data_IF_790760306724
#
_entry.id   IF_790760306724
#
_cell.length_a   1.000
_cell.length_b   1.000
_cell.length_c   1.000
_cell.angle_alpha   90.00
_cell.angle_beta   90.00
_cell.angle_gamma   90.00
#
_symmetry.space_group_name_H-M   'P 1'
#
loop_
_entity.id
_entity.type
_entity.pdbx_description
1 polymer ?
#
# COMPACT_ATOMS: atom_id res chain seq x y z
N UNK A 1 17.75 -11.79 6.78
CA UNK A 1 17.13 -12.37 5.62
C UNK A 1 16.96 -11.73 4.28
N UNK A 2 17.92 -11.55 3.49
CA UNK A 2 17.93 -10.57 2.32
C UNK A 2 16.34 -10.74 1.89
N UNK A 3 15.99 -9.58 1.57
CA UNK A 3 14.93 -9.07 0.67
C UNK A 3 14.85 -9.87 -0.56
N UNK A 4 16.11 -9.83 -1.52
CA UNK A 4 16.29 -10.32 -2.39
C UNK A 4 16.62 -11.79 -2.54
N UNK A 5 16.91 -12.36 -1.32
CA UNK A 5 17.10 -13.85 -1.35
C UNK A 5 15.82 -14.45 -1.27
N UNK A 6 14.81 -14.12 -0.58
CA UNK A 6 13.22 -14.56 -0.73
C UNK A 6 13.13 -14.43 -2.30
N UNK A 7 13.25 -13.06 -2.65
CA UNK A 7 12.75 -12.93 -3.74
C UNK A 7 13.40 -13.88 -5.19
N UNK A 8 14.67 -14.48 -5.09
CA UNK A 8 15.10 -15.46 -5.33
C UNK A 8 14.31 -16.64 -5.56
N UNK A 9 14.34 -17.02 -4.20
CA UNK A 9 13.31 -18.12 -3.19
C UNK A 9 12.21 -18.03 -4.25
N UNK A 10 11.14 -16.97 -4.50
CA UNK A 10 9.66 -16.90 -4.90
C UNK A 10 9.79 -17.17 -6.24
N UNK A 11 10.80 -16.95 -6.99
CA UNK A 11 10.76 -17.49 -8.03
C UNK A 11 10.96 -18.90 -8.94
N UNK A 12 11.72 -19.79 -8.06
CA UNK A 12 11.57 -21.13 -7.94
C UNK A 12 9.97 -21.59 -7.94
N UNK A 13 10.06 -22.37 -9.10
CA UNK A 13 9.15 -23.01 -10.07
C UNK A 13 8.11 -23.42 -9.48
N UNK A 14 8.17 -24.22 -8.12
CA UNK A 14 6.83 -24.87 -7.17
C UNK A 14 6.52 -23.78 -6.69
N UNK A 15 7.16 -22.50 -6.14
CA UNK A 15 6.67 -21.52 -5.44
C UNK A 15 6.27 -20.73 -6.24
N UNK A 16 6.57 -20.14 -7.35
CA UNK A 16 5.78 -19.36 -8.28
C UNK A 16 4.79 -19.68 -8.92
N UNK A 17 4.78 -21.17 -8.75
CA UNK A 17 3.51 -21.85 -9.13
C UNK A 17 2.11 -21.72 -8.32
N UNK A 18 2.71 -21.95 -6.99
CA UNK A 18 1.51 -21.60 -6.17
C UNK A 18 1.17 -20.12 -5.91
N UNK A 19 2.40 -19.15 -5.70
CA UNK A 19 1.92 -17.57 -5.51
C UNK A 19 0.72 -17.22 -6.50
N UNK A 20 1.27 -17.42 -7.87
CA UNK A 20 0.57 -17.51 -8.73
C UNK A 20 -1.02 -18.04 -8.93
N UNK A 21 -0.91 -18.98 -8.58
CA UNK A 21 -2.38 -19.59 -8.24
C UNK A 21 -3.19 -19.12 -7.45
N UNK A 22 -2.68 -18.45 -6.05
CA UNK A 22 -3.34 -17.70 -4.88
C UNK A 22 -3.51 -16.36 -6.07
N UNK A 23 -2.76 -15.61 -6.01
CA UNK A 23 -3.06 -14.35 -6.84
C UNK A 23 -4.08 -14.40 -7.88
N UNK A 24 -4.36 -15.42 -9.04
CA UNK A 24 -5.15 -15.91 -9.70
C UNK A 24 -6.27 -16.28 -9.37
N UNK A 25 -6.25 -16.75 -8.20
CA UNK A 25 -8.11 -17.01 -7.18
C UNK A 25 -8.76 -15.81 -6.72
N UNK A 26 -7.52 -14.78 -6.06
CA UNK A 26 -8.11 -13.80 -5.44
C UNK A 26 -8.30 -12.73 -6.05
N UNK A 27 -7.44 -12.63 -7.28
CA UNK A 27 -7.73 -11.92 -8.42
C UNK A 27 -8.93 -12.33 -9.53
N UNK A 28 -9.70 -12.97 -9.51
CA UNK A 28 -10.94 -13.61 -10.10
C UNK A 28 -12.32 -13.04 -9.35
N UNK A 29 -11.99 -13.37 -7.89
CA UNK A 29 -13.71 -12.95 -6.96
C UNK A 29 -13.97 -11.86 -7.31
N UNK A 30 -15.79 -11.92 -7.36
CA UNK A 30 -16.04 -10.40 -7.15
C UNK A 30 -16.37 -9.91 -6.31
N UNK A 31 -15.95 -8.67 -5.80
CA UNK A 31 -15.98 -7.55 -4.80
C UNK A 31 -17.02 -6.48 -4.89
N UNK A 32 -17.54 -6.34 -3.69
CA UNK A 32 -18.65 -5.02 -3.52
C UNK A 32 -18.13 -4.19 -2.28
N UNK A 33 -18.82 -2.76 -2.76
CA UNK A 33 -18.42 -2.00 -1.50
C UNK A 33 -20.21 -1.77 -1.00
N UNK A 34 -19.73 -1.95 0.16
CA UNK A 34 -21.06 -2.35 1.25
C UNK A 34 -21.23 -1.26 2.11
N UNK A 35 -22.31 -0.52 2.23
CA UNK A 35 -22.34 0.60 3.44
C UNK A 35 -22.40 -0.30 5.04
N UNK A 36 -21.65 0.85 6.08
CA UNK A 36 -21.31 -0.10 7.33
C UNK A 36 -22.80 0.21 7.87
N UNK A 37 -23.03 -1.12 8.80
CA UNK A 37 -24.30 -1.23 9.23
C UNK A 37 -25.18 0.40 10.14
N UNK A 38 -26.19 0.17 9.96
CA UNK A 38 -26.88 1.55 10.43
C UNK A 38 -26.79 2.71 8.84
N UNK A 39 -25.90 2.37 8.05
CA UNK A 39 -26.00 3.69 6.78
C UNK A 39 -27.29 3.06 5.80
N UNK A 40 -28.13 3.62 5.19
CA UNK A 40 -28.99 3.54 4.46
C UNK A 40 -28.30 3.28 3.27
N UNK A 41 -28.34 2.75 2.34
CA UNK A 41 -28.02 2.39 0.90
C UNK A 41 -28.16 3.39 0.10
N UNK A 42 -29.60 4.24 0.09
CA UNK A 42 -29.77 5.02 -0.91
C UNK A 42 -29.03 6.34 -0.27
N UNK A 43 -28.63 6.60 0.26
CA UNK A 43 -27.87 8.04 0.75
C UNK A 43 -26.18 7.63 0.62
N UNK A 44 -25.96 6.60 0.40
CA UNK A 44 -24.42 6.28 0.25
C UNK A 44 -24.19 5.83 -1.05
N UNK A 45 -25.25 5.33 -2.30
CA UNK A 45 -25.50 4.91 -3.33
C UNK A 45 -24.21 5.63 -4.35
N UNK A 46 -24.70 7.06 -4.28
CA UNK A 46 -23.32 7.79 -4.82
C UNK A 46 -22.23 7.91 -4.85
N UNK A 47 -21.82 7.95 -3.28
CA UNK A 47 -20.57 7.89 -2.81
C UNK A 47 -19.32 6.43 -2.81
N UNK A 48 -20.66 5.54 -3.14
CA UNK A 48 -20.25 3.85 -3.46
C UNK A 48 -19.98 3.93 -5.46
N UNK A 49 -21.02 5.10 -5.95
CA UNK A 49 -20.56 4.50 -7.25
C UNK A 49 -19.61 5.22 -7.94
N UNK A 50 -19.10 6.79 -7.26
CA UNK A 50 -17.88 7.38 -7.37
C UNK A 50 -16.96 6.99 -6.99
N UNK A 51 -16.30 5.76 -6.01
CA UNK A 51 -15.40 4.66 -5.91
C UNK A 51 -15.51 3.73 -6.56
N UNK A 52 -16.39 3.17 -6.72
CA UNK A 52 -16.38 1.85 -7.49
C UNK A 52 -15.48 2.89 -9.07
N UNK A 53 -16.06 3.68 -9.72
CA UNK A 53 -15.55 4.37 -10.65
C UNK A 53 -14.11 4.63 -11.12
N UNK A 54 -13.73 4.93 -9.17
CA UNK A 54 -12.36 5.07 -9.57
C UNK A 54 -11.55 4.02 -8.91
N UNK A 55 -12.01 2.86 -8.57
CA UNK A 55 -11.06 1.57 -8.77
C UNK A 55 -11.62 1.01 -10.06
N UNK A 56 -12.10 1.21 -10.96
CA UNK A 56 -11.96 1.16 -12.90
C UNK A 56 -10.56 1.76 -12.92
N UNK A 57 -10.04 2.98 -12.21
CA UNK A 57 -9.28 3.81 -12.94
C UNK A 57 -8.44 4.30 -12.07
N UNK A 58 -7.56 3.71 -10.98
CA UNK A 58 -7.03 4.32 -10.09
C UNK A 58 -5.63 5.44 -10.04
N UNK A 59 -5.38 5.33 -10.88
CA UNK A 59 -4.31 5.70 -11.74
C UNK A 59 -4.42 6.60 -12.85
N UNK A 60 -2.69 7.06 -13.62
CA UNK A 60 -3.41 8.53 -15.13
C UNK A 60 -2.88 6.97 -15.81
N UNK A 61 -2.35 5.73 -15.34
CA UNK A 61 -1.72 5.16 -16.32
C UNK A 61 -2.49 3.83 -16.91
N UNK A 62 -4.10 4.25 -16.48
CA UNK A 62 -4.91 3.17 -16.66
C UNK A 62 -4.98 2.24 -16.41
N UNK A 63 -4.57 1.89 -15.51
CA UNK A 63 -4.42 0.36 -14.77
C UNK A 63 -5.44 -0.42 -13.73
N UNK A 64 -6.36 -1.21 -14.40
CA UNK A 64 -7.44 -1.47 -13.20
C UNK A 64 -6.87 -1.66 -11.83
N UNK A 65 -7.43 -1.37 -11.05
CA UNK A 65 -7.56 -2.15 -9.32
C UNK A 65 -7.44 -3.59 -9.27
N UNK A 66 -8.03 -4.01 -9.82
CA UNK A 66 -8.50 -5.94 -9.46
C UNK A 66 -7.22 -6.36 -10.44
N UNK A 67 -6.54 -6.03 -11.24
CA UNK A 67 -5.69 -6.89 -12.52
C UNK A 67 -4.70 -6.32 -11.87
N UNK A 68 -4.10 -5.08 -11.68
CA UNK A 68 -2.59 -4.75 -11.75
C UNK A 68 -2.15 -4.12 -9.96
N UNK A 69 -2.81 -3.58 -9.85
CA UNK A 69 -2.60 -2.87 -8.65
C UNK A 69 -3.11 -4.35 -7.45
N UNK A 70 -4.03 -4.27 -7.28
CA UNK A 70 -3.96 -6.32 -6.27
C UNK A 70 -3.21 -6.64 -6.29
N UNK A 71 -3.09 -7.36 -7.66
CA UNK A 71 -1.95 -8.31 -8.06
C UNK A 71 -0.30 -8.48 -7.83
N UNK A 72 -0.27 -6.59 -8.00
CA UNK A 72 1.17 -6.71 -7.47
C UNK A 72 1.37 -6.92 -5.57
N UNK A 73 0.16 -5.71 -5.57
CA UNK A 73 0.07 -5.74 -3.76
C UNK A 73 0.03 -7.17 -2.99
N UNK A 74 -0.79 -8.55 -3.49
CA UNK A 74 -0.89 -9.43 -3.03
C UNK A 74 0.33 -10.53 -3.19
N UNK A 75 1.17 -10.00 -4.11
CA UNK A 75 2.51 -10.55 -4.75
C UNK A 75 3.30 -10.10 -3.66
N UNK A 76 3.94 -9.56 -3.13
CA UNK A 76 4.47 -8.66 -2.13
C UNK A 76 4.28 -9.38 -0.94
N UNK A 77 3.17 -9.13 -1.26
CA UNK A 77 2.33 -9.84 0.69
C UNK A 77 2.87 -11.46 0.47
N UNK A 78 2.67 -12.29 -0.59
CA UNK A 78 3.29 -13.61 -0.41
C UNK A 78 4.42 -13.95 -0.42
N UNK A 79 5.55 -13.01 -0.99
CA UNK A 79 7.12 -13.13 -1.15
C UNK A 79 7.73 -12.58 0.22
N UNK A 80 7.39 -11.73 0.29
CA UNK A 80 8.10 -10.63 1.35
C UNK A 80 7.42 -10.21 3.08
N UNK A 81 6.13 -10.71 2.45
CA UNK A 81 5.15 -10.15 3.77
C UNK A 81 4.89 -8.32 4.22
N UNK A 82 4.96 -7.65 3.07
CA UNK A 82 5.42 -6.55 3.21
C UNK A 82 4.32 -5.84 1.58
N UNK A 83 3.26 -5.36 1.77
CA UNK A 83 2.62 -5.36 0.38
C UNK A 83 2.34 -3.66 1.00
N UNK A 84 2.18 -2.82 0.26
CA UNK A 84 2.31 -1.49 0.06
C UNK A 84 1.75 -0.75 -1.43
N UNK A 85 0.56 0.14 -0.91
CA UNK A 85 -0.51 1.12 -1.57
C UNK A 85 0.13 2.27 -1.25
N UNK A 86 0.28 3.36 -2.53
CA UNK A 86 0.64 4.80 -2.25
C UNK A 86 -0.50 5.20 -3.09
N UNK A 87 -1.37 5.78 -1.78
CA UNK A 87 -2.10 6.83 -1.55
C UNK A 87 -1.74 8.43 -2.15
N UNK A 88 -1.73 8.92 -3.39
CA UNK A 88 -1.29 10.12 -4.00
C UNK A 88 -2.79 11.17 -3.60
N UNK A 89 -2.48 12.18 -2.97
CA UNK A 89 -3.47 13.33 -3.13
C UNK A 89 -3.03 14.47 -3.92
N UNK A 90 -4.03 15.78 -4.07
CA UNK A 90 -3.76 16.70 -4.35
C UNK A 90 -3.34 17.50 -3.97
N UNK A 91 -2.57 18.58 -4.84
CA UNK A 91 -1.43 19.59 -4.00
C UNK A 91 -1.92 20.27 -2.87
N UNK A 92 -2.93 20.38 -3.42
CA UNK A 92 -4.10 21.49 -1.92
C UNK A 92 -4.31 20.28 -0.82
N UNK A 93 -4.04 19.40 -0.56
CA UNK A 93 -4.19 18.83 0.67
C UNK A 93 -2.87 18.68 1.04
N UNK A 94 -1.93 19.06 1.45
CA UNK A 94 -0.78 19.03 1.53
C UNK A 94 -0.61 20.76 2.00
N UNK A 95 0.30 20.85 3.41
CA UNK A 95 0.67 22.09 4.05
C UNK A 95 1.98 22.52 3.95
N UNK A 96 2.31 23.30 3.23
CA UNK A 96 3.60 23.68 3.07
C UNK A 96 4.17 24.56 3.63
N UNK A 97 3.41 25.11 4.93
CA UNK A 97 3.86 25.62 5.63
C UNK A 97 4.66 24.74 7.09
N UNK A 98 4.31 23.82 7.46
CA UNK A 98 4.53 22.57 8.38
C UNK A 98 5.08 21.67 7.41
N UNK A 99 6.10 21.74 7.36
CA UNK A 99 6.97 20.80 6.82
C UNK A 99 7.82 19.55 7.53
N UNK A 100 7.86 18.20 7.41
CA UNK A 100 8.10 17.15 8.52
C UNK A 100 9.82 17.50 8.86
N UNK A 101 10.30 17.19 10.12
CA UNK A 101 11.60 18.13 10.12
C UNK A 101 13.02 17.14 9.81
N UNK A 102 12.79 16.00 9.45
CA UNK A 102 14.19 15.08 9.10
C UNK A 102 13.70 15.79 7.54
N UNK A 103 13.36 15.44 6.63
CA UNK A 103 12.80 14.91 5.07
C UNK A 103 12.40 16.45 4.50
N UNK A 104 11.86 17.53 5.41
CA UNK A 104 11.29 18.40 5.03
C UNK A 104 9.82 18.64 4.01
N UNK A 105 9.61 17.43 3.66
CA UNK A 105 8.31 17.03 2.71
C UNK A 105 7.15 17.91 3.51
N UNK A 106 5.91 18.42 3.03
CA UNK A 106 5.18 19.02 3.27
C UNK A 106 4.16 17.58 3.89
N UNK A 107 3.82 18.44 4.63
CA UNK A 107 2.84 17.44 5.90
C UNK A 107 1.33 17.41 5.49
N UNK A 108 0.89 16.39 5.10
CA UNK A 108 -0.46 15.68 4.99
C UNK A 108 -1.59 16.78 5.51
N UNK A 109 -2.66 17.73 5.09
CA UNK A 109 -3.10 18.67 6.06
C UNK A 109 -4.36 18.04 6.87
N UNK A 110 -5.20 17.65 7.85
CA UNK A 110 -6.06 16.42 8.38
C UNK A 110 -7.71 16.18 7.44
N UNK A 111 -7.71 15.03 7.98
CA UNK A 111 -9.05 14.40 7.31
C UNK A 111 -9.91 15.22 7.04
N UNK A 112 -10.42 15.40 6.12
CA UNK A 112 -11.53 16.05 5.44
C UNK A 112 -10.93 17.35 4.48
N UNK A 113 -10.05 17.65 4.60
CA UNK A 113 -9.75 18.59 3.95
C UNK A 113 -8.33 18.38 2.72
N UNK A 114 -8.75 16.66 2.85
CA UNK A 114 -7.56 15.92 1.65
C UNK A 114 -9.00 15.61 0.10
N UNK A 115 -7.91 14.98 -0.88
CA UNK A 115 -8.51 14.89 -1.64
C UNK A 115 -7.44 13.65 -2.46
N UNK A 116 -8.35 12.48 -2.25
CA UNK A 116 -7.08 11.59 -3.09
C UNK A 116 -7.44 11.54 -4.49
N UNK A 117 -6.32 11.49 -5.23
CA UNK A 117 -6.24 11.35 -6.37
C UNK A 117 -5.93 10.24 -7.25
N UNK A 118 -4.76 9.50 -6.77
CA UNK A 118 -4.66 8.11 -7.06
C UNK A 118 -4.41 7.19 -6.28
N UNK A 119 -4.17 5.89 -6.86
CA UNK A 119 -3.39 4.79 -6.39
C UNK A 119 -2.37 3.90 -6.70
N UNK A 120 -1.33 3.42 -6.48
CA UNK A 120 -0.19 2.46 -6.78
C UNK A 120 0.03 1.43 -6.17
N UNK A 121 0.52 0.53 -6.05
CA UNK A 121 0.92 -0.72 -6.09
C UNK A 121 2.65 -0.48 -6.22
N UNK A 122 3.29 -0.49 -5.32
CA UNK A 122 4.68 -0.65 -5.22
C UNK A 122 5.30 -1.38 -4.52
N UNK A 123 6.72 -1.51 -4.53
CA UNK A 123 7.58 -3.00 -4.13
C UNK A 123 7.55 -2.22 -2.40
N UNK A 124 7.32 -3.24 -1.53
CA UNK A 124 7.26 -3.48 -0.61
C UNK A 124 8.77 -2.94 0.05
N UNK A 125 9.91 -3.83 -0.31
CA UNK A 125 11.09 -3.57 0.31
C UNK A 125 11.57 -2.40 0.27
N UNK A 126 11.18 -1.65 -0.71
CA UNK A 126 11.61 -0.11 -0.60
C UNK A 126 11.23 0.87 0.53
N UNK A 127 10.04 0.42 1.17
CA UNK A 127 9.89 1.21 2.25
C UNK A 127 10.36 0.70 3.59
N UNK A 128 10.50 1.29 4.74
CA UNK A 128 11.21 1.14 5.46
C UNK A 128 9.93 2.24 6.72
N UNK A 129 9.12 1.50 7.57
CA UNK A 129 8.69 2.05 8.95
C UNK A 129 9.02 2.75 9.70
N UNK A 130 8.84 4.02 10.11
CA UNK A 130 9.59 5.04 10.92
C UNK A 130 8.72 4.66 12.41
N UNK A 131 9.38 3.86 13.32
CA UNK A 131 8.21 3.94 14.31
C UNK A 131 9.27 4.72 15.43
N UNK A 132 8.08 5.08 16.88
CA UNK A 132 8.65 5.45 17.93
C UNK A 132 9.76 4.32 19.14
N UNK A 133 9.28 4.63 20.00
CA UNK A 133 10.50 4.10 21.47
C UNK A 133 9.19 3.02 21.60
N UNK A 134 7.91 3.45 21.43
CA UNK A 134 6.60 2.78 21.78
C UNK A 134 5.94 1.54 20.68
N UNK A 135 6.72 1.55 19.44
CA UNK A 135 5.99 1.16 18.21
C UNK A 135 5.27 1.76 17.69
N UNK A 136 5.20 2.82 18.31
CA UNK A 136 3.55 3.45 17.34
C UNK A 136 4.61 4.06 15.74
N UNK A 137 3.67 3.57 14.80
CA UNK A 137 4.04 4.38 13.57
C UNK A 137 3.69 5.69 13.07
N UNK A 138 5.18 6.43 12.74
CA UNK A 138 5.11 8.05 12.55
C UNK A 138 5.01 7.96 11.10
N UNK A 139 5.11 7.10 10.35
CA UNK A 139 5.71 7.41 8.57
C UNK A 139 6.39 6.24 8.16
N UNK A 140 6.78 6.48 7.01
CA UNK A 140 7.39 5.43 5.96
C UNK A 140 8.80 6.29 4.80
N UNK A 141 9.57 6.05 5.01
CA UNK A 141 10.67 6.13 4.41
C UNK A 141 10.98 5.22 2.63
N UNK A 142 10.56 5.80 2.17
CA UNK A 142 11.13 5.28 0.19
C UNK A 142 12.21 5.45 -0.16
N UNK A 143 13.00 4.26 -0.22
CA UNK A 143 14.61 4.05 -0.92
C UNK A 143 14.48 3.86 -1.77
N UNK A 144 15.46 4.34 -3.29
CA UNK A 144 15.60 4.01 -3.93
C UNK A 144 16.73 3.22 -4.18
N UNK A 145 16.69 2.25 -5.04
CA UNK A 145 17.43 0.85 -5.03
C UNK A 145 18.60 1.33 -6.28
N UNK A 146 17.53 2.14 -7.14
CA UNK A 146 18.47 2.17 -8.67
C UNK A 146 19.03 3.41 -8.51
N UNK A 147 18.26 4.76 -7.95
CA UNK A 147 19.34 5.65 -8.18
C UNK A 147 19.98 6.15 -6.47
N UNK A 148 20.81 6.52 -6.04
CA UNK A 148 21.22 7.21 -4.94
C UNK A 148 20.42 8.51 -4.41
N UNK A 149 19.27 8.35 -4.17
CA UNK A 149 18.31 9.50 -3.94
C UNK A 149 18.49 10.07 -2.72
N UNK A 150 18.24 10.67 -2.12
CA UNK A 150 17.59 11.08 -1.03
C UNK A 150 16.22 10.46 -0.51
N UNK A 151 15.94 9.51 0.70
CA UNK A 151 14.84 8.70 0.95
C UNK A 151 13.66 9.73 1.36
N UNK A 152 12.53 8.97 0.77
CA UNK A 152 11.28 10.14 0.52
C UNK A 152 10.39 9.71 1.92
N UNK A 153 9.77 10.56 2.33
CA UNK A 153 9.40 10.50 3.59
C UNK A 153 7.80 10.76 2.85
N UNK A 154 7.05 9.42 3.63
CA UNK A 154 5.56 9.67 3.34
C UNK A 154 4.40 9.50 4.73
N UNK A 155 3.53 10.56 5.10
CA UNK A 155 2.97 10.36 6.15
C UNK A 155 2.12 9.33 6.06
N UNK A 156 1.88 8.44 7.27
CA UNK A 156 0.95 7.34 7.80
C UNK A 156 -0.17 6.92 6.95
N UNK A 157 -0.71 8.01 6.85
CA UNK A 157 -2.24 8.06 6.09
C UNK A 157 -2.05 7.85 4.41
N UNK A 158 -0.51 8.12 4.25
CA UNK A 158 -0.16 7.86 2.28
C UNK A 158 -0.13 6.83 2.24
N UNK A 159 0.27 5.87 2.71
CA UNK A 159 0.51 4.70 2.83
C UNK A 159 -0.55 3.70 2.95
N UNK A 160 -0.94 2.93 2.46
CA UNK A 160 -1.85 1.63 3.00
C UNK A 160 -0.56 0.30 2.92
N UNK A 161 -0.38 0.03 4.31
CA UNK A 161 1.02 -1.29 4.47
C UNK A 161 -0.11 -2.26 5.16
N UNK A 162 0.08 -3.48 4.51
CA UNK A 162 -0.07 -4.56 4.79
C UNK A 162 0.61 -5.85 4.96
N UNK A 163 0.34 -6.43 6.24
CA UNK A 163 1.27 -7.75 6.56
C UNK A 163 0.46 -8.80 6.68
N UNK A 164 0.61 -10.09 6.58
CA UNK A 164 -0.25 -11.26 6.84
C UNK A 164 0.31 -11.50 8.19
N UNK A 165 1.25 -11.79 8.37
CA UNK A 165 1.93 -12.43 9.64
C UNK A 165 3.03 -11.48 10.48
N UNK A 166 2.10 -10.57 10.91
CA UNK A 166 2.37 -9.67 12.40
C UNK A 166 2.78 -10.15 13.37
N UNK A 167 3.97 -9.87 13.94
CA UNK A 167 4.46 -9.99 15.04
C UNK A 167 4.96 -9.05 16.62
N UNK A 168 4.88 -9.39 17.82
CA UNK A 168 4.28 -8.72 18.74
C UNK A 168 5.67 -7.41 18.78
N UNK A 169 6.98 -7.98 18.52
CA UNK A 169 7.94 -7.67 18.91
C UNK A 169 8.36 -6.65 17.39
N UNK A 170 7.91 -6.85 16.25
CA UNK A 170 8.39 -6.22 15.13
C UNK A 170 7.67 -5.58 14.34
N UNK A 171 7.55 -4.27 13.84
CA UNK A 171 6.52 -3.03 12.44
C UNK A 171 6.60 -3.90 11.58
N UNK A 172 7.43 -4.55 11.19
CA UNK A 172 7.18 -5.94 9.82
C UNK A 172 6.36 -7.15 10.05
N UNK A 173 6.04 -7.69 8.94
CA UNK A 173 5.62 -9.06 8.82
C UNK A 173 6.94 -10.21 8.45
N UNK A 174 6.31 -11.52 8.79
CA UNK A 174 7.01 -12.53 8.72
C UNK A 174 6.49 -13.46 7.23
N UNK A 175 7.27 -13.34 6.29
CA UNK A 175 6.59 -14.26 5.15
C UNK A 175 6.87 -16.22 5.02
N UNK A 176 6.21 -16.46 4.48
CA UNK A 176 5.30 -17.72 4.86
C UNK A 176 7.14 -18.45 4.12
N UNK A 177 7.69 -17.82 2.92
CA UNK A 177 8.86 -17.86 2.16
C UNK A 177 10.25 -17.87 3.40
N UNK A 178 10.10 -17.20 4.35
CA UNK A 178 11.26 -17.23 4.90
C UNK A 178 11.00 -18.31 6.38
N UNK A 179 9.73 -19.34 6.33
CA UNK A 179 9.80 -20.21 7.62
C UNK A 179 10.63 -21.68 7.24
#
# INVERSE_FOLDING_TARGET
MDTNELRQFSQTFWVNACVHTIVDEITSLDWDIVPKDGYDYDWVSDGIADVKEFFTHPNHNGEALSTVVIRSFIKDILEIDAGVLVKVFDINSYDFNELEPKSGAPMLKPIGQRKMTEIYARDGASFLKEIDKFGFLKGYWQYSYQIPAHPMWFHRDEIVYCAEHSRSMSCYGYARTQA
#
